data_IF_590830221211
#
_entry.id   IF_590830221211
#
_cell.length_a   1.000
_cell.length_b   1.000
_cell.length_c   1.000
_cell.angle_alpha   90.00
_cell.angle_beta   90.00
_cell.angle_gamma   90.00
#
_symmetry.space_group_name_H-M   'P 1'
#
loop_
_entity.id
_entity.type
_entity.pdbx_description
1 polymer ?
#
# COMPACT_ATOMS: atom_id res chain seq x y z
N UNK A 1 -10.64 13.31 19.25
CA UNK A 1 -10.73 11.93 20.79
C UNK A 1 -9.75 12.24 21.52
N UNK A 2 -10.38 12.85 22.48
CA UNK A 2 -9.15 12.63 23.89
C UNK A 2 -9.54 11.58 24.70
N UNK A 3 -8.32 10.94 24.25
CA UNK A 3 -8.28 9.42 24.89
C UNK A 3 -7.36 9.29 26.42
N UNK A 4 -7.13 10.93 27.10
CA UNK A 4 -6.76 10.60 28.00
C UNK A 4 -7.47 12.05 29.07
N UNK A 5 -8.29 11.81 29.44
CA UNK A 5 -9.21 12.08 30.75
C UNK A 5 -9.31 11.06 31.66
N UNK A 6 -8.17 10.76 32.78
CA UNK A 6 -7.99 9.99 33.42
C UNK A 6 -9.27 9.92 34.68
N UNK A 7 -10.92 10.18 34.12
CA UNK A 7 -12.00 9.38 34.85
C UNK A 7 -12.56 8.72 34.29
N UNK A 8 -12.21 7.62 34.75
CA UNK A 8 -12.89 6.27 33.75
C UNK A 8 -14.03 5.68 33.42
N UNK A 9 -14.45 5.88 32.30
CA UNK A 9 -15.75 5.16 31.98
C UNK A 9 -16.00 4.09 32.12
N UNK A 10 -16.49 3.67 33.31
CA UNK A 10 -16.80 2.52 33.19
C UNK A 10 -17.09 1.95 32.33
N UNK A 11 -16.28 0.97 31.32
CA UNK A 11 -16.62 0.21 30.24
C UNK A 11 -17.45 -1.14 30.87
N UNK A 12 -18.57 -0.91 30.48
CA UNK A 12 -20.14 -1.76 30.49
C UNK A 12 -19.42 -2.64 29.83
N UNK A 13 -18.93 -3.76 30.06
CA UNK A 13 -18.60 -4.98 29.32
C UNK A 13 -20.21 -5.95 29.31
N UNK A 14 -20.90 -5.10 28.17
CA UNK A 14 -22.12 -6.26 27.98
C UNK A 14 -21.48 -7.48 27.26
N UNK A 15 -21.52 -8.39 28.54
CA UNK A 15 -21.10 -10.12 28.36
C UNK A 15 -22.31 -10.11 26.65
N UNK A 16 -22.30 -10.91 26.01
CA UNK A 16 -22.96 -11.62 25.38
C UNK A 16 -23.42 -13.42 25.71
N UNK A 17 -24.36 -13.41 25.69
CA UNK A 17 -24.94 -14.89 25.90
C UNK A 17 -23.97 -16.00 25.25
N UNK A 18 -23.69 -17.02 25.88
CA UNK A 18 -23.39 -18.08 25.09
C UNK A 18 -23.59 -18.06 23.70
N UNK A 19 -24.79 -18.14 23.33
CA UNK A 19 -25.56 -18.62 22.73
C UNK A 19 -25.10 -17.62 21.31
N UNK A 20 -25.57 -16.59 21.40
CA UNK A 20 -25.30 -15.32 20.67
C UNK A 20 -23.86 -15.12 20.31
N UNK A 21 -22.63 -15.81 21.32
CA UNK A 21 -21.42 -15.38 21.13
C UNK A 21 -21.38 -16.79 20.31
N UNK A 22 -21.84 -17.72 20.44
CA UNK A 22 -21.41 -18.48 19.03
C UNK A 22 -22.35 -18.85 17.74
N UNK A 23 -23.00 -17.58 17.63
CA UNK A 23 -23.59 -17.34 17.10
C UNK A 23 -22.85 -16.66 15.55
N UNK A 24 -22.40 -15.81 16.33
CA UNK A 24 -21.66 -14.71 16.06
C UNK A 24 -19.99 -14.99 15.54
N UNK A 25 -19.56 -15.76 16.13
CA UNK A 25 -18.64 -16.68 16.01
C UNK A 25 -19.15 -17.61 14.53
N UNK A 26 -19.36 -18.41 14.47
CA UNK A 26 -20.56 -19.38 13.53
C UNK A 26 -20.31 -18.11 12.00
N UNK A 27 -21.14 -17.52 12.19
CA UNK A 27 -21.21 -16.14 11.35
C UNK A 27 -19.58 -15.47 10.89
N UNK A 28 -18.85 -15.07 11.58
CA UNK A 28 -17.90 -14.11 11.07
C UNK A 28 -16.72 -16.25 10.61
N UNK A 29 -17.10 -17.38 11.08
CA UNK A 29 -16.08 -17.99 10.54
C UNK A 29 -16.71 -18.09 8.78
N UNK A 30 -18.06 -18.64 8.92
CA UNK A 30 -18.77 -18.58 7.42
C UNK A 30 -18.54 -17.12 6.84
N UNK A 31 -18.29 -16.17 7.24
CA UNK A 31 -18.23 -15.09 5.97
C UNK A 31 -16.55 -15.46 6.03
N UNK A 32 -15.42 -15.80 6.57
CA UNK A 32 -14.19 -15.62 6.02
C UNK A 32 -13.82 -16.86 5.38
N UNK A 33 -15.08 -17.75 5.66
CA UNK A 33 -14.65 -19.23 4.53
C UNK A 33 -15.00 -19.02 3.04
N UNK A 34 -16.10 -18.17 3.02
CA UNK A 34 -17.00 -17.78 1.92
C UNK A 34 -15.83 -16.87 1.17
N UNK A 35 -15.68 -15.80 1.59
CA UNK A 35 -14.88 -14.22 1.24
C UNK A 35 -13.32 -14.39 1.15
N UNK A 36 -13.01 -15.33 1.56
CA UNK A 36 -10.88 -15.71 2.02
C UNK A 36 -11.21 -17.25 1.50
N UNK A 37 -11.45 -17.91 1.96
CA UNK A 37 -11.12 -19.52 2.03
C UNK A 37 -11.31 -20.09 0.50
N UNK A 38 -12.99 -19.43 0.23
CA UNK A 38 -13.12 -20.34 -1.16
C UNK A 38 -12.20 -19.33 -2.33
N UNK A 39 -11.72 -18.68 -2.73
CA UNK A 39 -10.89 -17.60 -3.84
C UNK A 39 -9.79 -18.25 -3.17
N UNK A 40 -8.90 -18.26 -2.24
CA UNK A 40 -7.57 -18.54 -2.06
C UNK A 40 -7.59 -20.53 -2.66
N UNK A 41 -8.47 -21.05 -1.99
CA UNK A 41 -8.72 -22.37 -2.11
C UNK A 41 -8.34 -22.32 -3.92
N UNK A 42 -9.31 -21.86 -4.30
CA UNK A 42 -9.89 -21.57 -6.04
C UNK A 42 -8.08 -21.63 -6.70
N UNK A 43 -7.76 -20.46 -6.68
CA UNK A 43 -6.10 -19.96 -7.12
C UNK A 43 -5.16 -21.26 -6.71
N UNK A 44 -5.01 -21.36 -5.41
CA UNK A 44 -3.89 -22.18 -4.89
C UNK A 44 -4.00 -24.03 -5.62
N UNK A 45 -5.40 -24.35 -5.96
CA UNK A 45 -5.84 -25.35 -6.43
C UNK A 45 -5.59 -25.26 -7.89
N UNK A 46 -5.70 -24.60 -8.70
CA UNK A 46 -5.63 -24.02 -9.97
C UNK A 46 -4.15 -24.19 -10.17
N UNK A 47 -3.16 -23.06 -9.14
CA UNK A 47 -1.67 -23.04 -9.74
C UNK A 47 -1.46 -24.63 -9.65
N UNK A 48 -1.60 -25.70 -8.95
CA UNK A 48 -1.16 -26.57 -8.67
C UNK A 48 -1.35 -27.66 -9.63
N UNK A 49 -2.81 -27.59 -10.22
CA UNK A 49 -3.47 -28.64 -11.44
C UNK A 49 -2.25 -28.38 -12.78
N UNK A 50 -2.21 -29.78 -13.44
CA UNK A 50 -1.53 -29.94 -14.93
C UNK A 50 -2.38 -29.20 -15.61
N UNK A 51 -3.39 -30.16 -15.82
CA UNK A 51 -4.43 -30.34 -16.80
C UNK A 51 -5.81 -29.52 -16.50
N UNK A 52 -6.21 -28.51 -16.48
CA UNK A 52 -7.55 -27.71 -15.93
C UNK A 52 -8.92 -29.23 -16.41
N UNK A 53 -9.03 -29.77 -17.37
CA UNK A 53 -10.60 -30.60 -18.00
C UNK A 53 -10.38 -31.86 -16.68
N UNK A 54 -9.10 -32.04 -16.35
CA UNK A 54 -8.92 -33.33 -15.05
C UNK A 54 -9.32 -32.80 -13.79
N UNK A 55 -9.41 -31.49 -13.37
CA UNK A 55 -9.84 -30.41 -12.36
C UNK A 55 -8.83 -31.13 -11.26
N UNK A 56 -9.30 -31.71 -9.52
CA UNK A 56 -8.46 -32.24 -8.88
C UNK A 56 -8.76 -33.92 -8.36
N UNK A 57 -8.34 -34.17 -9.85
CA UNK A 57 -8.15 -35.68 -9.95
C UNK A 57 -7.15 -35.81 -9.37
N UNK A 58 -6.79 -37.62 -8.56
CA UNK A 58 -5.64 -37.86 -8.67
C UNK A 58 -4.45 -38.09 -9.36
N UNK A 59 -3.21 -37.55 -9.75
CA UNK A 59 -2.09 -37.42 -10.09
C UNK A 59 -2.25 -36.30 -10.69
N UNK A 60 -3.23 -35.45 -11.45
CA UNK A 60 -3.15 -34.09 -11.94
C UNK A 60 -2.73 -32.51 -11.21
N UNK A 61 -1.94 -33.46 -9.84
CA UNK A 61 -1.21 -32.19 -9.80
C UNK A 61 0.82 -32.02 -10.05
N UNK A 62 0.80 -30.97 -10.10
CA UNK A 62 1.90 -30.68 -10.38
C UNK A 62 2.03 -29.12 -9.51
N UNK A 63 3.81 -28.79 -9.33
CA UNK A 63 4.72 -27.96 -9.21
C UNK A 63 5.50 -27.22 -10.17
N UNK A 64 5.15 -27.83 -11.36
CA UNK A 64 6.01 -27.55 -12.81
C UNK A 64 5.88 -26.00 -13.35
N UNK A 65 4.38 -25.53 -13.04
CA UNK A 65 4.29 -23.76 -13.72
C UNK A 65 5.10 -23.32 -12.74
N UNK A 66 5.67 -23.81 -11.32
CA UNK A 66 5.92 -22.52 -10.15
C UNK A 66 7.83 -22.50 -11.15
N UNK A 67 7.86 -23.94 -11.27
CA UNK A 67 9.28 -24.00 -11.52
C UNK A 67 9.67 -23.31 -13.37
N UNK A 68 9.10 -23.44 -14.15
CA UNK A 68 8.62 -22.68 -15.34
C UNK A 68 8.60 -21.11 -15.40
N UNK A 69 8.06 -20.64 -14.54
CA UNK A 69 8.32 -18.94 -13.98
C UNK A 69 9.51 -18.67 -13.41
N UNK A 70 10.01 -19.75 -12.59
CA UNK A 70 11.11 -19.37 -11.93
C UNK A 70 12.58 -19.81 -12.90
N UNK A 71 12.38 -20.13 -13.59
CA UNK A 71 14.00 -20.87 -14.70
C UNK A 71 13.21 -20.64 -16.17
N UNK A 72 12.31 -20.59 -16.64
CA UNK A 72 12.55 -20.56 -18.19
C UNK A 72 11.84 -19.25 -18.63
N UNK A 73 10.39 -18.85 -17.62
CA UNK A 73 9.77 -17.68 -18.46
C UNK A 73 10.64 -15.87 -17.23
N UNK A 74 11.24 -15.97 -18.64
CA UNK A 74 12.35 -14.29 -18.37
C UNK A 74 11.54 -13.51 -18.74
N UNK A 75 10.00 -13.31 -19.02
CA UNK A 75 9.64 -12.45 -18.86
C UNK A 75 8.55 -12.19 -17.32
N UNK A 76 8.21 -12.97 -17.11
CA UNK A 76 7.14 -13.17 -15.85
C UNK A 76 8.12 -12.86 -14.33
N UNK A 77 9.77 -13.38 -14.93
CA UNK A 77 10.16 -13.00 -13.84
C UNK A 77 11.33 -11.24 -13.54
N UNK A 78 11.43 -11.04 -14.92
CA UNK A 78 11.35 -10.01 -15.50
C UNK A 78 10.04 -8.88 -14.64
N UNK A 79 9.07 -9.17 -15.15
CA UNK A 79 8.07 -8.68 -14.48
C UNK A 79 8.05 -8.45 -13.09
N UNK A 80 7.81 -9.53 -12.21
CA UNK A 80 8.41 -9.67 -10.60
C UNK A 80 9.37 -9.12 -10.19
N UNK A 81 10.65 -8.79 -10.92
CA UNK A 81 11.72 -7.68 -10.87
C UNK A 81 10.93 -6.15 -10.47
N UNK A 82 10.66 -5.82 -11.54
CA UNK A 82 10.16 -4.92 -11.50
C UNK A 82 8.75 -3.92 -11.00
N UNK A 83 8.31 -4.97 -10.92
CA UNK A 83 6.73 -4.52 -9.19
C UNK A 83 7.70 -4.58 -8.04
N UNK A 84 8.52 -5.60 -8.22
CA UNK A 84 9.65 -5.15 -6.33
C UNK A 84 9.67 -4.34 -5.94
N UNK A 85 10.78 -3.68 -7.31
CA UNK A 85 11.49 -2.39 -7.56
C UNK A 85 10.51 -1.67 -7.41
N UNK A 86 9.40 -0.90 -8.35
CA UNK A 86 8.54 0.07 -7.99
C UNK A 86 8.27 0.26 -6.90
N UNK A 87 7.54 -0.92 -6.10
CA UNK A 87 6.77 -0.80 -4.88
C UNK A 87 7.62 -0.58 -3.92
N UNK A 88 8.51 -1.06 -3.64
CA UNK A 88 9.69 -1.20 -2.43
C UNK A 88 10.28 0.62 -2.71
N UNK A 89 10.78 1.37 -4.02
CA UNK A 89 11.15 2.39 -4.43
C UNK A 89 9.90 3.53 -3.93
N UNK A 90 8.64 2.99 -4.93
CA UNK A 90 7.26 4.66 -4.26
C UNK A 90 7.28 4.33 -2.85
N UNK A 91 7.16 3.13 -2.47
CA UNK A 91 6.67 2.85 -0.76
C UNK A 91 8.03 3.79 0.42
N UNK A 92 8.99 3.34 -0.05
CA UNK A 92 9.94 3.89 0.60
C UNK A 92 10.42 5.76 0.25
N UNK A 93 9.84 6.38 -0.69
CA UNK A 93 10.17 7.41 -0.90
C UNK A 93 8.56 8.32 -0.17
N UNK A 94 7.56 7.19 -0.60
CA UNK A 94 6.12 7.92 0.14
C UNK A 94 6.41 7.77 1.41
N UNK A 95 7.01 6.72 2.28
CA UNK A 95 7.55 6.86 3.85
C UNK A 95 8.30 8.49 4.51
N UNK A 96 9.10 8.63 3.26
CA UNK A 96 9.60 9.49 3.96
C UNK A 96 9.45 11.30 3.57
N UNK A 97 8.72 11.13 2.27
CA UNK A 97 7.87 12.47 2.12
C UNK A 97 6.70 12.37 2.90
N UNK A 98 5.96 11.41 2.97
CA UNK A 98 4.61 11.31 3.94
C UNK A 98 5.23 12.04 5.31
N UNK A 99 6.39 10.87 6.28
CA UNK A 99 6.50 11.59 7.13
C UNK A 99 6.84 13.01 7.52
N UNK A 100 7.66 13.44 6.41
CA UNK A 100 8.24 14.75 6.48
C UNK A 100 6.77 15.75 6.50
N UNK A 101 6.31 15.47 5.59
CA UNK A 101 4.98 16.26 5.39
C UNK A 101 3.84 16.06 6.55
N UNK A 102 3.98 15.37 7.33
CA UNK A 102 2.85 14.99 8.63
C UNK A 102 3.77 15.90 9.48
N UNK A 103 5.62 15.98 10.25
CA UNK A 103 6.03 16.95 10.66
C UNK A 103 6.20 18.43 10.56
N UNK A 104 6.02 18.14 9.12
CA UNK A 104 6.34 20.18 8.57
C UNK A 104 4.75 20.43 8.96
N UNK A 105 3.35 19.93 8.54
CA UNK A 105 2.09 20.24 8.61
C UNK A 105 2.09 21.12 10.42
N UNK A 106 2.43 19.66 10.62
CA UNK A 106 2.32 19.71 12.58
C UNK A 106 3.13 20.74 13.36
N UNK A 107 4.06 21.52 12.87
CA UNK A 107 4.50 22.61 13.48
C UNK A 107 4.25 23.87 12.94
N UNK A 108 3.28 24.15 12.00
CA UNK A 108 2.86 25.33 11.89
C UNK A 108 1.11 25.31 12.06
N UNK A 109 1.26 26.62 12.88
CA UNK A 109 -0.39 26.53 13.09
C UNK A 109 -1.07 27.54 11.65
N UNK A 110 -0.51 27.74 10.54
CA UNK A 110 -0.78 28.64 9.88
C UNK A 110 -2.17 27.86 8.76
N UNK A 111 -2.84 28.92 8.34
CA UNK A 111 -4.03 28.58 7.18
C UNK A 111 -3.13 27.80 6.10
N UNK A 112 -2.03 27.77 6.11
CA UNK A 112 -1.31 26.67 5.13
C UNK A 112 -1.60 25.35 5.71
N UNK A 113 -1.36 25.07 6.75
CA UNK A 113 -1.61 23.48 7.00
C UNK A 113 -3.06 22.79 6.48
N UNK A 114 -4.11 23.82 6.36
CA UNK A 114 -5.20 22.65 6.11
C UNK A 114 -4.75 22.84 4.47
N UNK A 115 -4.28 23.98 3.74
CA UNK A 115 -3.73 23.70 2.17
C UNK A 115 -3.20 22.49 1.75
N UNK A 116 -2.01 22.32 2.69
CA UNK A 116 -1.53 21.28 2.53
C UNK A 116 -1.65 19.37 2.93
N UNK A 117 -2.68 19.58 4.01
CA UNK A 117 -3.50 18.79 3.92
C UNK A 117 -4.42 18.57 2.65
N UNK A 118 -4.96 18.73 2.70
CA UNK A 118 -5.94 19.27 1.46
C UNK A 118 -5.38 18.53 0.11
N UNK A 119 -4.27 19.33 -0.37
CA UNK A 119 -3.35 18.79 -1.39
C UNK A 119 -2.43 17.57 -1.19
N UNK A 120 -2.41 16.98 -0.01
CA UNK A 120 -1.72 15.93 0.27
C UNK A 120 -2.96 14.50 0.21
N UNK A 121 -4.11 14.49 0.36
CA UNK A 121 -4.92 14.01 -0.12
C UNK A 121 -5.88 14.12 -1.11
N UNK A 122 -5.19 15.37 -1.93
CA UNK A 122 -6.15 15.24 -3.30
C UNK A 122 -6.31 14.12 -3.86
N UNK A 123 -4.90 13.10 -4.13
CA UNK A 123 -4.73 11.98 -5.03
C UNK A 123 -6.10 11.16 -4.76
N UNK A 124 -6.39 11.10 -3.55
CA UNK A 124 -7.13 9.53 -3.42
C UNK A 124 -8.99 10.15 -3.59
N UNK A 125 -9.10 11.83 -3.76
CA UNK A 125 -10.55 11.93 -4.20
C UNK A 125 -10.58 11.92 -5.81
N UNK A 126 -9.59 11.43 -6.34
CA UNK A 126 -9.15 11.78 -7.99
C UNK A 126 -9.42 10.06 -8.43
N UNK A 127 -10.02 9.76 -9.44
CA UNK A 127 -9.73 8.79 -9.91
C UNK A 127 -8.51 8.50 -10.92
N UNK A 128 -7.82 7.20 -10.21
CA UNK A 128 -6.48 6.94 -10.54
C UNK A 128 -6.26 6.88 -11.79
N UNK A 129 -6.86 6.95 -12.80
CA UNK A 129 -6.70 7.23 -14.51
C UNK A 129 -6.60 8.55 -14.45
N UNK A 130 -7.20 9.43 -14.09
CA UNK A 130 -7.45 11.18 -14.99
C UNK A 130 -6.36 11.30 -13.96
N UNK A 131 -5.56 11.07 -12.69
CA UNK A 131 -4.44 11.51 -12.69
C UNK A 131 -2.78 10.92 -13.52
N UNK A 132 -3.33 9.71 -13.77
CA UNK A 132 -2.01 8.98 -14.21
C UNK A 132 -2.06 9.88 -15.96
N UNK A 133 -3.29 10.71 -16.54
CA UNK A 133 -3.70 11.20 -17.77
C UNK A 133 -2.62 12.52 -17.25
N UNK A 134 -2.77 13.05 -16.64
CA UNK A 134 -2.87 14.40 -16.10
C UNK A 134 -1.09 14.00 -15.81
N UNK A 135 -0.62 13.42 -15.15
CA UNK A 135 1.08 13.04 -14.91
C UNK A 135 1.89 13.29 -16.62
N UNK A 136 1.21 12.19 -17.05
CA UNK A 136 1.60 11.77 -18.78
C UNK A 136 0.90 13.48 -19.47
N UNK A 137 0.80 13.99 -19.48
CA UNK A 137 0.76 15.19 -20.14
C UNK A 137 1.10 16.25 -19.79
N UNK A 138 1.81 16.46 -18.31
CA UNK A 138 2.49 17.39 -17.90
C UNK A 138 4.01 17.13 -17.88
N UNK A 139 4.31 15.70 -17.82
CA UNK A 139 5.52 15.15 -18.04
C UNK A 139 6.09 15.54 -19.65
N UNK A 140 5.19 15.17 -20.66
CA UNK A 140 5.47 15.45 -21.85
C UNK A 140 6.05 16.91 -22.49
N UNK A 141 5.02 17.38 -21.52
CA UNK A 141 4.82 19.03 -21.70
C UNK A 141 6.65 19.89 -21.51
N UNK A 142 7.40 18.99 -20.50
CA UNK A 142 8.02 18.97 -19.72
C UNK A 142 9.32 18.71 -19.67
N UNK A 143 9.61 17.55 -21.14
CA UNK A 143 9.80 16.83 -21.58
C UNK A 143 11.72 17.21 -21.69
N UNK A 144 11.26 18.35 -22.68
CA UNK A 144 13.04 19.13 -23.09
C UNK A 144 13.74 19.40 -22.00
N UNK A 145 13.38 19.72 -20.90
CA UNK A 145 13.67 20.22 -19.02
C UNK A 145 14.19 18.48 -18.25
N UNK A 146 13.29 17.63 -18.42
CA UNK A 146 13.29 16.60 -17.73
C UNK A 146 12.46 15.17 -18.20
N UNK A 147 13.80 14.57 -18.83
CA UNK A 147 13.30 13.38 -19.76
C UNK A 147 12.55 12.34 -18.93
N UNK A 148 11.40 12.84 -17.99
CA UNK A 148 11.30 11.03 -17.54
C UNK A 148 10.00 10.30 -18.40
N UNK A 149 9.78 11.04 -19.24
CA UNK A 149 8.99 10.52 -20.29
C UNK A 149 9.26 8.89 -20.33
N UNK A 150 8.16 7.71 -20.49
CA UNK A 150 8.97 6.71 -21.61
C UNK A 150 10.24 6.13 -20.53
N UNK A 151 10.09 5.91 -19.67
CA UNK A 151 11.41 5.59 -17.80
C UNK A 151 10.33 5.12 -17.22
N UNK A 152 11.18 4.12 -16.58
CA UNK A 152 10.67 3.31 -14.89
C UNK A 152 10.48 5.07 -13.87
N UNK A 153 11.29 6.25 -13.87
CA UNK A 153 11.15 7.28 -13.24
C UNK A 153 10.02 7.62 -13.14
N UNK A 154 8.67 7.45 -14.47
CA UNK A 154 7.92 8.66 -14.38
C UNK A 154 6.38 7.02 -14.11
N UNK A 155 6.80 6.30 -13.82
CA UNK A 155 6.36 5.22 -13.04
C UNK A 155 6.07 5.33 -11.62
N UNK A 156 7.88 5.45 -10.90
CA UNK A 156 7.51 5.60 -9.51
C UNK A 156 7.05 6.93 -8.95
N UNK A 157 7.17 8.11 -9.87
CA UNK A 157 6.65 9.34 -9.45
C UNK A 157 5.05 9.22 -9.56
N UNK A 158 4.42 8.45 -10.77
CA UNK A 158 3.17 8.07 -10.68
C UNK A 158 2.65 7.62 -9.09
N UNK A 159 3.28 6.54 -9.04
CA UNK A 159 3.06 5.73 -7.97
C UNK A 159 3.18 6.59 -6.83
N UNK A 160 4.47 7.29 -6.28
CA UNK A 160 4.20 8.28 -5.27
C UNK A 160 3.07 9.17 -5.12
N UNK A 161 2.50 10.01 -6.53
CA UNK A 161 1.81 10.65 -6.00
C UNK A 161 0.43 10.16 -6.22
N UNK A 162 0.32 8.81 -6.50
CA UNK A 162 -0.90 8.26 -6.10
C UNK A 162 -0.84 7.41 -4.56
N UNK A 163 -0.11 7.12 -4.11
CA UNK A 163 -0.12 6.46 -3.03
C UNK A 163 0.77 7.24 -1.96
N UNK A 164 1.06 8.60 -1.79
CA UNK A 164 1.23 9.22 -0.67
C UNK A 164 0.62 9.58 0.14
N UNK A 165 -0.39 9.79 -0.05
CA UNK A 165 -2.02 9.94 0.45
C UNK A 165 -1.85 8.75 2.19
N UNK A 166 -2.04 7.56 1.84
CA UNK A 166 -1.65 6.11 2.58
C UNK A 166 -0.84 6.43 3.38
N UNK A 167 0.05 6.74 3.24
CA UNK A 167 1.71 7.12 4.23
C UNK A 167 0.81 7.84 5.17
N UNK A 168 0.52 9.16 4.57
CA UNK A 168 0.18 10.40 5.84
C UNK A 168 -0.64 10.25 6.43
N UNK A 169 -1.67 9.39 6.12
CA UNK A 169 -2.44 9.34 7.06
C UNK A 169 -2.18 8.10 8.14
N UNK A 170 -1.42 6.99 7.71
CA UNK A 170 -1.33 6.29 8.47
C UNK A 170 -0.36 6.82 9.64
N UNK A 171 0.45 7.94 9.37
CA UNK A 171 1.33 8.74 9.93
C UNK A 171 1.27 9.57 11.09
N UNK A 172 -0.04 10.28 10.07
CA UNK A 172 -1.37 11.39 10.86
C UNK A 172 -1.75 10.47 12.27
N UNK A 173 -2.13 9.41 12.25
CA UNK A 173 -3.32 8.68 12.95
C UNK A 173 -1.87 8.31 14.81
N UNK A 174 -0.82 7.49 13.66
CA UNK A 174 0.22 7.58 14.98
C UNK A 174 0.59 9.00 15.46
N UNK A 175 0.74 9.75 15.02
CA UNK A 175 1.10 10.74 15.65
C UNK A 175 -0.23 11.72 16.57
N UNK A 176 -1.02 11.86 16.14
CA UNK A 176 -2.41 11.85 17.25
C UNK A 176 -2.35 11.12 18.44
N UNK A 177 -1.48 10.43 18.27
CA UNK A 177 -1.95 9.50 19.93
C UNK A 177 -0.76 9.73 20.62
N UNK A 178 0.40 10.67 20.52
CA UNK A 178 1.47 11.24 21.12
C UNK A 178 0.44 12.57 21.91
N UNK A 179 0.76 12.15 23.14
CA UNK A 179 0.16 13.40 23.82
C UNK A 179 1.45 14.81 23.80
N UNK A 180 0.87 15.96 23.73
CA UNK A 180 1.55 17.36 23.38
C UNK A 180 2.43 17.39 25.13
N UNK A 181 1.59 17.09 26.54
CA UNK A 181 2.69 16.75 27.41
C UNK A 181 3.60 15.96 27.33
N UNK A 182 3.89 15.09 26.60
CA UNK A 182 4.83 14.12 26.56
C UNK A 182 6.37 15.50 25.39
N UNK A 183 6.23 15.55 24.69
CA UNK A 183 6.41 16.36 23.63
C UNK A 183 6.98 18.14 24.61
N UNK A 184 6.00 18.66 25.44
CA UNK A 184 6.37 19.34 26.39
C UNK A 184 7.43 19.17 27.77
N UNK A 185 7.25 18.11 28.05
CA UNK A 185 8.08 17.69 29.21
C UNK A 185 9.90 17.39 28.44
N UNK A 186 9.84 16.78 27.11
CA UNK A 186 10.97 16.79 26.83
C UNK A 186 11.57 18.44 26.56
N UNK A 187 11.06 19.13 26.17
CA UNK A 187 11.24 20.68 26.04
C UNK A 187 11.89 21.30 27.94
N UNK A 188 10.90 21.01 28.55
CA UNK A 188 11.50 21.11 30.36
C UNK A 188 12.97 20.26 30.61
N UNK A 189 12.62 19.60 30.17
CA UNK A 189 14.07 18.88 30.46
C UNK A 189 15.50 19.09 29.52
N UNK A 190 15.51 20.24 28.80
CA UNK A 190 16.64 20.59 28.40
C UNK A 190 16.32 20.39 26.68
N UNK A 191 15.82 19.21 26.09
CA UNK A 191 15.93 18.40 25.04
C UNK A 191 15.82 19.59 23.68
N UNK A 192 16.34 19.34 22.75
CA UNK A 192 16.49 20.38 22.12
C UNK A 192 15.45 19.95 20.61
N UNK A 193 15.04 20.63 20.19
CA UNK A 193 13.83 19.94 18.81
C UNK A 193 14.42 18.84 18.13
N UNK A 194 15.56 18.55 17.50
CA UNK A 194 16.76 17.43 17.16
C UNK A 194 16.35 16.19 18.00
N UNK A 195 16.95 16.59 19.01
CA UNK A 195 16.51 15.01 20.07
C UNK A 195 15.00 14.80 20.54
N UNK A 196 14.10 15.66 20.59
CA UNK A 196 12.99 15.46 20.96
C UNK A 196 12.42 14.97 19.10
N UNK A 197 12.80 15.28 18.31
CA UNK A 197 12.07 14.32 17.18
C UNK A 197 12.36 12.99 16.80
N UNK A 198 14.30 12.79 17.53
CA UNK A 198 15.25 11.54 17.18
C UNK A 198 14.79 10.52 18.19
N UNK A 199 14.70 11.16 19.66
CA UNK A 199 14.46 10.39 20.31
C UNK A 199 12.86 9.93 20.97
N UNK A 200 12.15 10.93 20.86
CA UNK A 200 10.31 11.02 21.44
C UNK A 200 9.80 10.47 20.36
N UNK A 201 9.74 11.86 19.24
CA UNK A 201 8.25 11.93 18.18
C UNK A 201 8.98 10.14 17.30
N UNK A 202 10.14 10.15 16.69
CA UNK A 202 10.14 9.28 15.62
C UNK A 202 9.73 7.61 15.92
N UNK A 203 10.50 7.44 17.16
CA UNK A 203 10.46 6.15 17.85
C UNK A 203 8.67 6.37 17.99
N UNK A 204 7.64 6.92 18.54
CA UNK A 204 6.75 6.93 18.30
C UNK A 204 5.78 6.36 17.59
N UNK A 205 6.35 6.69 16.21
CA UNK A 205 5.57 6.97 14.97
C UNK A 205 5.70 6.43 13.99
N UNK A 206 7.18 5.17 14.12
CA UNK A 206 7.62 4.29 13.79
C UNK A 206 6.61 3.65 13.23
N UNK A 207 6.22 2.76 13.89
CA UNK A 207 5.01 2.07 13.56
C UNK A 207 3.88 2.13 12.81
N UNK A 208 3.29 3.72 12.66
CA UNK A 208 2.83 4.64 11.39
C UNK A 208 3.28 4.11 10.36
N UNK A 209 4.73 4.76 10.44
CA UNK A 209 5.60 4.91 9.21
C UNK A 209 5.73 3.40 8.35
N UNK A 210 6.01 2.55 9.09
CA UNK A 210 5.96 1.21 8.93
C UNK A 210 4.86 0.60 7.74
N UNK A 211 3.71 1.24 8.99
CA UNK A 211 2.27 0.05 8.31
C UNK A 211 1.98 1.22 6.88
N UNK A 212 2.16 2.14 6.90
CA UNK A 212 2.07 3.25 5.93
C UNK A 212 2.97 2.54 4.66
N UNK A 213 4.32 2.63 5.48
CA UNK A 213 5.03 1.67 3.82
C UNK A 213 4.30 0.34 2.99
N UNK A 214 4.30 -0.25 4.43
CA UNK A 214 3.44 -1.86 4.36
C UNK A 214 2.09 -1.89 3.06
N UNK A 215 1.84 -0.70 3.35
CA UNK A 215 0.06 -0.34 2.72
C UNK A 215 0.51 -0.01 1.28
N UNK A 216 1.07 1.20 1.23
CA UNK A 216 2.08 1.84 -0.34
C UNK A 216 2.69 0.60 -0.53
N UNK A 217 3.53 -0.36 -0.33
CA UNK A 217 4.31 -1.30 -1.02
C UNK A 217 3.20 -2.57 -1.55
N UNK A 218 1.63 -2.89 -1.24
CA UNK A 218 0.84 -3.57 -1.10
C UNK A 218 0.12 -3.27 -2.22
N UNK A 219 -0.34 -1.91 -2.45
CA UNK A 219 -0.95 -0.98 -3.39
C UNK A 219 -0.68 -1.19 -4.62
N UNK A 220 1.24 -0.40 -4.49
CA UNK A 220 1.98 -0.36 -5.86
C UNK A 220 2.31 -1.51 -6.38
N UNK A 221 2.32 -2.79 -5.68
CA UNK A 221 2.83 -4.33 -6.61
C UNK A 221 1.94 -4.45 -7.31
N UNK A 222 0.51 -4.40 -6.80
CA UNK A 222 -0.29 -5.08 -7.31
C UNK A 222 -1.72 -3.87 -8.70
N UNK A 223 -0.60 -3.21 -8.50
CA UNK A 223 -1.13 -1.72 -9.66
C UNK A 223 -1.25 -1.83 -10.76
N UNK A 224 -2.03 -1.84 -11.52
CA UNK A 224 -2.65 -2.42 -13.02
C UNK A 224 -2.53 -0.84 -14.04
N UNK A 225 -3.77 -0.36 -13.64
CA UNK A 225 -3.76 1.50 -13.82
C UNK A 225 -2.79 1.58 -14.84
N UNK A 226 -1.70 2.38 -13.35
CA UNK A 226 -1.02 3.03 -13.81
C UNK A 226 -0.13 2.59 -14.52
N UNK A 227 0.39 0.86 -14.68
CA UNK A 227 1.17 0.36 -15.61
C UNK A 227 0.80 0.29 -16.72
N UNK A 228 -0.54 0.08 -16.85
CA UNK A 228 -1.03 -0.16 -18.68
C UNK A 228 -0.55 1.13 -19.46
N UNK A 229 -0.63 2.23 -18.33
CA UNK A 229 -0.55 3.42 -19.65
C UNK A 229 0.43 3.88 -19.29
N UNK A 230 1.53 3.91 -18.52
CA UNK A 230 2.88 4.89 -18.61
C UNK A 230 4.39 4.01 -18.62
N UNK A 231 4.06 2.50 -19.04
CA UNK A 231 5.24 1.49 -18.69
C UNK A 231 5.83 1.77 -19.94
N UNK A 232 7.26 1.70 -19.77
CA UNK A 232 7.98 2.11 -21.04
C UNK A 232 8.00 0.64 -21.97
N UNK A 233 7.70 0.70 -23.39
CA UNK A 233 7.75 -0.11 -23.75
C UNK A 233 9.06 -1.14 -23.50
N UNK A 234 7.91 -2.45 -23.69
CA UNK A 234 8.61 -3.73 -23.12
C UNK A 234 8.73 -3.91 -21.68
N UNK A 235 8.49 -2.94 -20.60
CA UNK A 235 8.57 -3.01 -19.27
C UNK A 235 6.81 -3.75 -18.52
N UNK A 236 6.83 -4.56 -18.48
CA UNK A 236 5.94 -5.46 -17.77
C UNK A 236 5.98 -5.49 -16.44
N UNK A 237 5.11 -5.45 -15.63
CA UNK A 237 4.53 -5.38 -14.22
C UNK A 237 3.96 -6.45 -14.00
N UNK A 238 3.69 -7.29 -12.51
CA UNK A 238 3.14 -8.37 -12.36
C UNK A 238 1.99 -8.38 -12.81
N UNK A 239 0.81 -7.33 -12.44
CA UNK A 239 -0.09 -7.21 -13.08
C UNK A 239 -0.81 -6.83 -14.03
N UNK A 240 0.60 -6.59 -15.21
CA UNK A 240 0.33 -6.67 -16.62
C UNK A 240 0.50 -7.77 -17.32
N UNK A 241 1.47 -8.07 -16.69
CA UNK A 241 1.81 -9.82 -17.30
C UNK A 241 1.14 -10.89 -16.94
N UNK A 242 0.29 -10.84 -16.07
CA UNK A 242 -1.28 -12.08 -15.67
C UNK A 242 -2.31 -11.22 -16.41
N UNK A 243 -2.45 -10.17 -17.04
CA UNK A 243 -3.80 -9.70 -17.87
C UNK A 243 -3.09 -10.26 -19.10
N UNK A 244 -2.01 -9.88 -19.94
CA UNK A 244 -1.48 -10.43 -21.20
C UNK A 244 -1.24 -11.60 -21.51
N UNK A 245 -1.16 -12.76 -20.33
CA UNK A 245 -1.00 -13.93 -20.71
C UNK A 245 -2.45 -14.79 -20.66
N UNK A 246 -3.40 -13.58 -19.54
CA UNK A 246 -4.79 -14.09 -19.81
C UNK A 246 -5.28 -13.62 -20.84
N UNK A 247 -5.35 -12.72 -21.36
CA UNK A 247 -6.08 -12.02 -23.15
C UNK A 247 -5.07 -13.49 -24.04
N UNK A 248 -3.94 -13.58 -23.93
CA UNK A 248 -3.34 -14.35 -24.83
C UNK A 248 -3.71 -15.67 -25.06
N UNK A 249 -4.65 -16.08 -23.89
CA UNK A 249 -5.45 -17.72 -23.85
C UNK A 249 -3.96 -18.59 -23.08
N UNK A 250 -2.90 -18.46 -22.60
CA UNK A 250 -2.11 -19.09 -21.78
C UNK A 250 -2.01 -19.20 -20.94
N UNK A 251 -3.15 -19.30 -20.29
CA UNK A 251 -3.88 -19.96 -18.82
C UNK A 251 -3.44 -21.08 -18.38
N UNK A 252 -2.18 -21.55 -19.20
CA UNK A 252 -1.65 -23.12 -18.13
C UNK A 252 -0.26 -22.93 -18.30
N UNK A 253 0.25 -21.06 -18.13
CA UNK A 253 1.23 -21.30 -17.77
C UNK A 253 1.05 -20.42 -16.17
#
# INVERSE_FOLDING_TARGET
>A
YNLVSGKGARRVEQSMSKGAAIGAWAYIVLVLLIAVGVPYFSVISTSLINLRGYGLAPGNFTIAHYVELFTENEKGLSALKNSVFLAVTSATICAVLGTLLVLAVRKSHSKLRKVVEAIGLLPEMLPGIVLVIGIMLFWNQIYNILPLYNTMGIMVLAYVVLFLPYTVQYVTSSFTQISDSLMAAGQVFGGSPAYILRRITLPLIRQGIATGWMMTFIIAFRELVTASLIAPPNTLVVSTFIVREFEQGSVSV
#
